data_IF_455116615757
#
_entry.id   IF_455116615757
#
_cell.length_a   1.000
_cell.length_b   1.000
_cell.length_c   1.000
_cell.angle_alpha   90.00
_cell.angle_beta   90.00
_cell.angle_gamma   90.00
#
_symmetry.space_group_name_H-M   'P 1'
#
loop_
_entity.id
_entity.type
_entity.pdbx_description
1 polymer ?
#
# COMPACT_ATOMS: atom_id res chain seq x y z
N UNK A 1 0.79 -11.83 -14.97
CA UNK A 1 0.41 -10.32 -15.51
C UNK A 1 0.46 -9.53 -14.16
N UNK A 2 0.98 -8.18 -14.10
CA UNK A 2 1.14 -7.31 -13.39
C UNK A 2 -0.15 -6.90 -12.43
N UNK A 3 -0.67 -7.79 -12.23
CA UNK A 3 -2.06 -6.76 -11.60
C UNK A 3 -1.94 -5.98 -10.53
N UNK A 4 -0.72 -5.81 -9.80
CA UNK A 4 -0.87 -4.46 -8.72
C UNK A 4 -0.08 -3.59 -9.38
N UNK A 5 0.09 -3.20 -10.09
CA UNK A 5 0.33 -1.42 -10.70
C UNK A 5 -1.21 -1.06 -11.23
N UNK A 6 -2.25 -1.65 -11.80
CA UNK A 6 -3.33 -0.97 -11.87
C UNK A 6 -4.62 -1.00 -10.58
N UNK A 7 -3.96 -1.91 -9.73
CA UNK A 7 -5.06 -2.14 -8.39
C UNK A 7 -4.24 -0.77 -7.32
N UNK A 8 -2.70 -0.75 -7.19
CA UNK A 8 -2.54 0.85 -6.58
C UNK A 8 -3.17 2.07 -7.25
N UNK A 9 -2.47 1.80 -8.52
CA UNK A 9 -3.22 3.59 -9.14
C UNK A 9 -4.72 3.89 -9.21
N UNK A 10 -5.90 2.31 -9.01
CA UNK A 10 -6.89 2.76 -8.93
C UNK A 10 -7.19 3.00 -7.30
N UNK A 11 -6.82 2.37 -6.29
CA UNK A 11 -6.68 2.76 -4.88
C UNK A 11 -6.59 3.88 -4.89
N UNK A 12 -5.72 4.37 -5.26
CA UNK A 12 -5.63 5.96 -5.36
C UNK A 12 -6.26 6.89 -5.90
N UNK A 13 -7.00 6.81 -6.85
CA UNK A 13 -7.39 7.64 -7.95
C UNK A 13 -8.99 7.51 -6.84
N UNK A 14 -9.44 6.34 -6.96
CA UNK A 14 -10.58 6.91 -5.73
C UNK A 14 -10.37 6.90 -4.14
N UNK A 15 -9.56 7.89 -3.94
CA UNK A 15 -9.28 8.14 -2.61
C UNK A 15 -9.78 7.06 -1.98
N UNK A 16 -9.10 5.58 -2.05
CA UNK A 16 -9.56 4.96 -0.98
C UNK A 16 -8.58 4.40 -0.23
N UNK A 17 -7.05 5.11 -0.28
CA UNK A 17 -6.08 5.44 1.01
C UNK A 17 -5.82 6.80 1.12
N UNK A 18 -6.40 6.79 2.19
CA UNK A 18 -6.04 8.53 2.71
C UNK A 18 -5.44 8.74 4.03
N UNK A 19 -3.77 8.72 3.74
CA UNK A 19 -3.45 8.55 5.06
C UNK A 19 -3.18 9.28 6.31
N UNK A 20 -4.09 10.47 6.05
CA UNK A 20 -4.35 11.25 7.47
C UNK A 20 -3.27 12.62 7.35
N UNK A 21 -3.20 12.82 8.46
CA UNK A 21 -2.06 13.77 8.95
C UNK A 21 -0.90 12.54 9.29
N UNK A 22 -0.56 11.77 8.46
CA UNK A 22 1.10 11.01 8.56
C UNK A 22 1.95 11.85 8.18
N UNK A 23 2.70 12.16 8.52
CA UNK A 23 3.89 12.81 7.86
C UNK A 23 4.73 11.65 7.59
N UNK A 24 5.13 10.91 8.07
CA UNK A 24 6.04 9.88 7.66
C UNK A 24 5.49 9.17 6.41
N UNK A 25 4.25 8.63 6.39
CA UNK A 25 3.23 7.97 4.98
C UNK A 25 3.38 8.98 3.75
N UNK A 26 2.91 10.13 3.78
CA UNK A 26 3.41 11.39 3.16
C UNK A 26 5.19 11.72 2.59
N UNK A 27 5.70 11.27 3.73
CA UNK A 27 7.46 11.49 3.01
C UNK A 27 7.60 10.10 2.35
N UNK A 28 7.22 8.91 2.90
CA UNK A 28 6.99 7.47 2.02
C UNK A 28 6.81 7.39 0.64
N UNK A 29 5.78 8.38 0.17
CA UNK A 29 5.08 8.07 -1.18
C UNK A 29 5.72 9.35 -1.73
N UNK A 30 5.96 10.44 -1.13
CA UNK A 30 6.57 11.36 -2.34
C UNK A 30 7.99 10.95 -2.56
N UNK A 31 8.83 10.16 -2.18
CA UNK A 31 9.90 9.77 -2.48
C UNK A 31 10.27 8.57 -3.21
N UNK A 32 9.04 8.11 -3.64
CA UNK A 32 9.29 6.78 -4.97
C UNK A 32 8.60 7.50 -6.11
N UNK A 33 9.50 6.93 -7.26
CA UNK A 33 8.60 7.03 -8.38
C UNK A 33 8.51 5.62 -9.25
N UNK A 34 8.11 5.82 -10.05
CA UNK A 34 7.38 4.90 -11.15
C UNK A 34 7.91 4.93 -12.26
N UNK A 35 8.98 3.93 -12.57
CA UNK A 35 9.45 3.67 -13.91
C UNK A 35 9.04 2.75 -14.69
N UNK A 36 8.33 3.20 -15.41
CA UNK A 36 7.84 2.44 -16.40
C UNK A 36 8.80 1.71 -17.54
N UNK A 37 9.01 0.55 -17.36
CA UNK A 37 9.61 -0.08 -19.05
C UNK A 37 9.32 0.16 -20.38
N UNK A 38 10.36 0.13 -21.24
CA UNK A 38 9.41 -0.01 -22.62
C UNK A 38 8.47 -1.41 -22.68
N UNK A 39 8.74 -2.29 -21.91
CA UNK A 39 7.20 -3.57 -22.44
C UNK A 39 5.95 -2.99 -21.64
N UNK A 40 6.32 -2.00 -20.61
CA UNK A 40 5.03 -1.42 -19.75
C UNK A 40 4.68 -1.91 -18.87
N UNK A 41 5.78 -2.45 -18.43
CA UNK A 41 5.98 -3.05 -16.93
C UNK A 41 6.20 -1.60 -15.56
N UNK A 42 5.39 -1.36 -14.88
CA UNK A 42 6.10 -0.19 -13.76
C UNK A 42 6.72 -0.90 -12.53
N UNK A 43 7.70 -0.51 -12.42
CA UNK A 43 8.41 -0.74 -11.13
C UNK A 43 8.48 0.66 -10.46
N UNK A 44 8.01 0.41 -9.02
CA UNK A 44 8.29 1.05 -8.07
C UNK A 44 9.72 1.50 -7.40
N UNK A 45 10.79 2.48 -7.38
CA UNK A 45 12.02 2.52 -7.33
C UNK A 45 12.37 4.17 -6.32
N UNK A 46 13.13 4.10 -5.50
CA UNK A 46 13.45 5.52 -4.70
C UNK A 46 14.13 6.25 -5.27
N UNK A 47 13.77 7.77 -5.07
CA UNK A 47 14.06 8.24 -5.84
C UNK A 47 16.34 8.62 -5.39
N UNK A 48 15.87 8.98 -4.51
CA UNK A 48 17.07 8.69 -3.96
C UNK A 48 17.55 7.42 -3.27
N UNK A 49 18.60 6.65 -3.70
CA UNK A 49 18.54 4.88 -3.06
C UNK A 49 19.71 5.20 -2.08
N UNK A 50 20.20 6.27 -1.26
CA UNK A 50 21.05 5.84 0.36
C UNK A 50 20.48 6.52 1.42
N UNK A 51 19.88 7.53 1.07
CA UNK A 51 19.40 8.32 2.13
C UNK A 51 17.96 8.41 2.02
N UNK A 52 16.94 7.93 1.48
CA UNK A 52 15.54 8.04 1.91
C UNK A 52 15.17 6.96 1.89
N UNK A 53 14.27 6.95 3.33
CA UNK A 53 13.38 5.98 3.79
C UNK A 53 11.80 5.86 2.65
N UNK A 54 11.84 4.64 2.59
CA UNK A 54 10.60 4.25 1.44
C UNK A 54 10.29 2.84 2.01
N UNK A 55 10.37 2.88 3.49
CA UNK A 55 10.18 0.92 3.68
C UNK A 55 8.83 1.09 4.08
N UNK A 56 7.94 1.84 4.58
CA UNK A 56 6.52 1.89 4.69
C UNK A 56 5.73 1.48 3.64
N UNK A 57 6.35 2.19 2.33
CA UNK A 57 5.42 2.63 1.23
C UNK A 57 6.06 0.83 0.47
N UNK A 58 6.93 0.30 0.67
CA UNK A 58 7.48 -1.09 0.20
C UNK A 58 6.63 -2.15 0.89
N UNK A 59 6.66 -1.70 2.33
CA UNK A 59 5.69 -2.52 2.91
C UNK A 59 4.50 -2.57 2.70
N UNK A 60 3.56 -1.79 2.28
CA UNK A 60 1.82 -1.66 2.04
C UNK A 60 2.01 -2.34 0.82
N UNK A 61 2.94 -2.60 -0.70
CA UNK A 61 2.78 -3.09 -1.54
C UNK A 61 2.91 -4.55 -1.20
N UNK A 62 3.88 -4.72 -0.72
CA UNK A 62 4.12 -6.04 -0.38
C UNK A 62 2.87 -6.73 0.42
N UNK A 63 2.26 -6.08 1.48
CA UNK A 63 0.49 -6.65 1.89
C UNK A 63 -0.57 -6.55 1.10
N UNK A 64 -0.69 -5.22 0.01
CA UNK A 64 -1.32 -5.63 -1.06
C UNK A 64 -1.07 -7.00 -1.82
N UNK A 65 0.40 -7.61 -2.14
CA UNK A 65 0.70 -8.29 -3.03
C UNK A 65 0.40 -9.82 -2.39
N UNK A 66 0.46 -9.75 -1.10
CA UNK A 66 0.06 -11.15 -0.28
C UNK A 66 -1.62 -11.22 0.38
N UNK A 67 -2.54 -10.12 0.25
CA UNK A 67 -3.68 -10.46 0.60
C UNK A 67 -4.41 -11.28 -0.09
N UNK A 68 -4.27 -11.81 -1.43
CA UNK A 68 -4.52 -12.91 -2.14
C UNK A 68 -4.04 -14.14 -1.42
N UNK A 69 -3.52 -14.19 -1.00
CA UNK A 69 -2.71 -15.63 -0.01
C UNK A 69 -3.00 -15.97 1.29
N UNK A 70 -3.40 -15.08 1.84
CA UNK A 70 -3.54 -15.15 3.46
C UNK A 70 -5.17 -15.10 3.43
N UNK A 71 -5.28 -16.81 4.04
CA UNK A 71 -6.72 -16.79 4.74
C UNK A 71 -6.92 -15.49 5.95
N UNK A 72 -8.03 -14.82 5.51
CA UNK A 72 -8.23 -14.09 6.40
C UNK A 72 -9.63 -14.47 7.35
N UNK A 73 -9.17 -14.90 8.79
CA UNK A 73 -10.06 -15.27 9.81
C UNK A 73 -11.11 -14.28 10.16
N UNK A 74 -12.05 -14.06 9.57
CA UNK A 74 -12.62 -13.04 9.85
C UNK A 74 -13.16 -13.66 11.42
N UNK A 75 -12.85 -13.32 12.67
CA UNK A 75 -13.63 -13.29 13.90
C UNK A 75 -14.49 -11.90 14.10
N UNK A 76 -15.70 -12.37 13.48
CA UNK A 76 -16.74 -11.38 14.54
C UNK A 76 -17.06 -11.68 15.58
N UNK A 77 -15.95 -11.12 16.39
CA UNK A 77 -16.22 -11.01 17.88
C UNK A 77 -17.28 -10.08 18.09
N UNK A 78 -18.61 -10.02 18.35
CA UNK A 78 -20.39 -10.04 18.94
C UNK A 78 -20.09 -9.72 20.15
N UNK A 79 -19.75 -8.50 20.67
CA UNK A 79 -19.72 -8.00 22.29
C UNK A 79 -21.25 -7.69 22.65
N UNK A 80 -21.44 -8.74 23.42
CA UNK A 80 -23.03 -9.16 24.31
C UNK A 80 -22.23 -8.28 25.51
N UNK A 81 -23.12 -7.03 25.34
CA UNK A 81 -23.13 -6.32 26.85
C UNK A 81 -23.94 -6.72 27.58
N UNK A 82 -23.99 -7.12 28.82
CA UNK A 82 -24.88 -7.68 29.55
C UNK A 82 -24.64 -6.48 30.44
N UNK A 83 -26.21 -5.45 30.89
CA UNK A 83 -26.31 -4.71 31.72
C UNK A 83 -26.99 -5.22 33.04
N UNK A 84 -26.38 -5.00 34.03
CA UNK A 84 -26.95 -5.82 35.70
C UNK A 84 -28.30 -5.11 35.79
#
# INVERSE_FOLDING_TARGET
HNKLAPLIEQLFADENIIYGDDKMMRWYTNNVYVDTDAKGNKCYKKIEPILRKTDGFFAFIHALSKEATIPIEASTTFFQCYSY
#
